data_IF_873767964768
#
_entry.id   IF_873767964768
#
_cell.length_a   1.000
_cell.length_b   1.000
_cell.length_c   1.000
_cell.angle_alpha   90.00
_cell.angle_beta   90.00
_cell.angle_gamma   90.00
#
_symmetry.space_group_name_H-M   'P 1'
#
loop_
_entity.id
_entity.type
_entity.pdbx_description
1 polymer ?
#
# COMPACT_ATOMS: atom_id res chain seq x y z
N UNK A 1 -0.70 -9.97 -4.18
CA UNK A 1 -0.21 -8.54 -5.13
C UNK A 1 -1.27 -8.13 -6.09
N UNK A 2 -1.39 -6.93 -6.23
CA UNK A 2 -2.40 -6.30 -7.41
C UNK A 2 -1.74 -5.81 -8.16
N UNK A 3 -1.93 -5.88 -9.64
CA UNK A 3 -1.74 -5.63 -10.73
C UNK A 3 -2.02 -3.50 -11.05
N UNK A 4 -1.77 -2.70 -10.68
CA UNK A 4 -2.24 -1.66 -11.21
C UNK A 4 -1.79 -0.88 -12.73
N UNK A 5 -1.27 -1.68 -13.43
CA UNK A 5 -1.01 -1.52 -15.09
C UNK A 5 -0.80 -2.72 -15.60
N UNK A 6 -1.43 -2.98 -16.84
CA UNK A 6 -0.61 -3.58 -18.31
C UNK A 6 -0.41 -3.07 -19.23
N UNK A 7 0.74 -3.39 -20.43
CA UNK A 7 0.77 -3.02 -21.45
C UNK A 7 0.96 -4.11 -22.39
N UNK A 8 0.48 -4.22 -23.05
CA UNK A 8 0.98 -5.58 -23.78
C UNK A 8 1.41 -4.97 -25.36
N UNK A 9 2.49 -5.67 -25.28
CA UNK A 9 3.38 -5.31 -26.88
C UNK A 9 3.38 -6.39 -28.09
N UNK A 10 2.67 -5.92 -28.72
CA UNK A 10 2.80 -6.50 -29.81
C UNK A 10 3.60 -7.55 -30.48
N UNK A 11 4.66 -7.06 -30.77
CA UNK A 11 5.98 -7.36 -31.41
C UNK A 11 6.30 -8.63 -30.74
N UNK A 12 6.09 -8.84 -29.94
CA UNK A 12 6.48 -10.27 -28.53
C UNK A 12 5.80 -10.90 -28.23
N UNK A 13 4.47 -10.62 -28.50
CA UNK A 13 3.46 -11.45 -27.53
C UNK A 13 2.75 -11.30 -26.15
N UNK A 14 3.67 -10.26 -25.90
CA UNK A 14 3.67 -10.23 -24.28
C UNK A 14 2.62 -9.41 -23.62
N UNK A 15 2.11 -9.91 -22.38
CA UNK A 15 1.68 -9.22 -21.38
C UNK A 15 2.44 -8.26 -20.56
N UNK A 16 2.70 -6.91 -19.96
CA UNK A 16 3.71 -6.87 -19.03
C UNK A 16 2.81 -6.37 -18.19
N UNK A 17 2.80 -6.71 -17.29
CA UNK A 17 1.77 -6.27 -15.54
C UNK A 17 2.67 -5.69 -15.02
N UNK A 18 2.00 -4.48 -14.38
CA UNK A 18 2.94 -3.87 -13.14
C UNK A 18 2.14 -3.50 -12.10
N UNK A 19 3.17 -4.19 -11.25
CA UNK A 19 2.47 -3.93 -9.47
C UNK A 19 2.31 -2.67 -8.90
N UNK A 20 1.71 -2.09 -7.82
CA UNK A 20 1.98 -1.11 -7.15
C UNK A 20 3.36 -0.44 -6.82
N UNK A 21 3.82 -1.33 -6.33
CA UNK A 21 5.30 -1.44 -6.00
C UNK A 21 6.41 -1.39 -6.76
N UNK A 22 5.74 -1.28 -8.14
CA UNK A 22 6.98 -1.44 -9.04
C UNK A 22 7.46 -2.67 -9.90
N UNK A 23 6.92 -3.57 -8.89
CA UNK A 23 7.49 -5.37 -9.23
C UNK A 23 6.80 -5.83 -11.18
N UNK A 24 7.51 -6.19 -11.96
CA UNK A 24 6.75 -6.38 -13.13
C UNK A 24 6.50 -8.17 -13.23
N UNK A 25 5.18 -8.47 -13.87
CA UNK A 25 5.49 -9.51 -14.18
C UNK A 25 4.83 -9.59 -16.10
N UNK A 26 5.97 -10.30 -16.58
CA UNK A 26 5.76 -10.84 -17.99
C UNK A 26 4.87 -11.59 -18.29
N UNK A 27 3.83 -12.29 -18.98
CA UNK A 27 3.28 -12.84 -19.25
C UNK A 27 3.24 -13.12 -21.13
N UNK A 28 4.06 -14.22 -21.40
CA UNK A 28 4.10 -14.68 -22.63
C UNK A 28 3.67 -16.38 -23.14
N UNK A 29 3.30 -16.81 -23.97
CA UNK A 29 2.84 -17.88 -24.94
C UNK A 29 1.45 -18.21 -24.21
N UNK A 30 0.71 -19.35 -24.25
CA UNK A 30 -0.39 -19.39 -23.82
C UNK A 30 -1.68 -18.76 -24.65
N UNK A 31 -2.83 -18.69 -23.84
CA UNK A 31 -4.16 -17.91 -24.86
C UNK A 31 -4.06 -16.47 -24.12
N UNK A 32 -4.76 -15.84 -25.06
CA UNK A 32 -4.61 -14.40 -25.24
C UNK A 32 -6.01 -13.77 -23.95
N UNK A 33 -6.78 -14.95 -23.24
CA UNK A 33 -7.64 -14.71 -22.31
C UNK A 33 -7.14 -14.75 -21.10
N UNK A 34 -5.78 -15.91 -20.61
CA UNK A 34 -4.39 -16.04 -19.73
C UNK A 34 -3.61 -14.61 -19.53
N UNK A 35 -3.29 -14.58 -20.90
CA UNK A 35 -2.02 -13.38 -20.87
C UNK A 35 -2.70 -12.16 -20.67
N UNK A 36 -3.84 -11.62 -20.77
CA UNK A 36 -5.05 -10.95 -20.70
C UNK A 36 -5.47 -10.34 -19.34
N UNK A 37 -5.56 -11.47 -18.68
CA UNK A 37 -6.64 -11.54 -17.36
C UNK A 37 -7.95 -11.35 -17.54
N UNK A 38 -8.52 -11.98 -19.03
CA UNK A 38 -9.96 -11.45 -19.75
C UNK A 38 -10.49 -12.81 -20.28
N UNK A 39 -11.63 -13.12 -19.18
CA UNK A 39 -12.21 -14.41 -19.35
C UNK A 39 -13.14 -14.68 -20.24
N UNK A 40 -13.02 -13.81 -21.32
CA UNK A 40 -13.94 -13.58 -22.77
C UNK A 40 -13.92 -12.36 -23.93
N UNK A 41 -14.93 -12.21 -24.59
CA UNK A 41 -14.98 -11.32 -25.15
C UNK A 41 -15.31 -9.66 -25.38
N UNK A 42 -14.52 -9.27 -23.77
CA UNK A 42 -14.71 -8.26 -23.61
C UNK A 42 -13.49 -7.18 -23.76
N UNK A 43 -14.05 -6.08 -25.18
CA UNK A 43 -13.53 -4.71 -25.69
C UNK A 43 -13.35 -4.23 -23.90
N UNK A 44 -12.48 -3.46 -24.78
CA UNK A 44 -12.08 -1.87 -23.91
C UNK A 44 -13.05 -0.84 -24.42
N UNK A 45 -13.11 -0.60 -23.47
CA UNK A 45 -14.07 0.98 -23.28
C UNK A 45 -13.15 1.92 -24.16
N UNK A 46 -13.65 2.78 -24.61
CA UNK A 46 -12.89 4.53 -25.02
C UNK A 46 -12.43 5.20 -23.66
N UNK A 47 -13.82 5.44 -22.63
CA UNK A 47 -13.32 5.97 -21.14
C UNK A 47 -12.86 4.36 -20.48
N UNK A 48 -11.81 4.32 -19.69
CA UNK A 48 -11.59 3.55 -18.62
C UNK A 48 -11.87 2.97 -17.58
N UNK A 49 -12.47 4.40 -17.13
CA UNK A 49 -13.52 4.79 -16.03
C UNK A 49 -14.47 3.74 -16.07
N UNK A 50 -15.18 3.80 -16.85
CA UNK A 50 -16.61 3.44 -17.35
C UNK A 50 -16.08 1.30 -17.36
N UNK A 51 -15.25 1.02 -17.12
CA UNK A 51 -14.97 -0.58 -17.12
C UNK A 51 -13.86 -0.71 -15.98
N UNK A 52 -14.87 -1.41 -14.84
CA UNK A 52 -14.17 -1.52 -13.55
C UNK A 52 -13.22 -2.55 -13.22
N UNK A 53 -12.28 -2.52 -12.90
CA UNK A 53 -11.10 -3.41 -12.63
C UNK A 53 -10.20 -3.76 -13.92
N UNK A 54 -10.08 -2.59 -15.27
CA UNK A 54 -9.30 -2.21 -16.28
C UNK A 54 -7.94 -1.70 -15.48
N UNK A 55 -7.11 -1.97 -16.15
CA UNK A 55 -5.59 -1.91 -16.07
C UNK A 55 -4.55 -1.41 -17.17
N UNK A 56 -5.21 -2.35 -18.04
CA UNK A 56 -4.83 -2.24 -19.47
C UNK A 56 -5.37 -2.18 -20.65
N UNK A 57 -5.40 -2.01 -21.82
CA UNK A 57 -6.01 -3.04 -22.77
C UNK A 57 -4.79 -3.40 -24.40
N UNK A 58 -5.34 -4.28 -25.01
CA UNK A 58 -4.35 -4.48 -26.19
C UNK A 58 -5.20 -5.01 -27.55
N UNK A 59 -4.35 -4.66 -28.20
CA UNK A 59 -4.92 -4.46 -29.62
C UNK A 59 -4.31 -6.00 -30.31
N UNK A 60 -4.78 -6.76 -30.52
CA UNK A 60 -4.03 -7.91 -31.13
C UNK A 60 -4.26 -7.73 -33.01
N UNK A 61 -2.94 -8.21 -33.64
CA UNK A 61 -2.76 -8.23 -35.06
C UNK A 61 -4.16 -9.30 -35.42
N UNK A 62 -5.34 -8.87 -35.70
CA UNK A 62 -6.55 -9.57 -36.25
C UNK A 62 -7.18 -8.14 -37.36
N UNK A 63 -7.47 -8.97 -38.71
CA UNK A 63 -8.18 -8.03 -39.85
C UNK A 63 -8.91 -6.92 -39.14
N UNK A 64 -9.75 -7.04 -38.19
CA UNK A 64 -10.75 -6.42 -37.16
C UNK A 64 -10.19 -5.44 -36.02
N UNK A 65 -9.03 -5.14 -35.77
CA UNK A 65 -8.71 -4.07 -34.74
C UNK A 65 -9.29 -3.83 -33.19
N UNK A 66 -9.86 -5.04 -32.92
CA UNK A 66 -10.48 -5.10 -31.66
C UNK A 66 -9.57 -5.06 -30.49
N UNK A 67 -9.39 -4.17 -29.45
CA UNK A 67 -8.86 -3.65 -28.42
C UNK A 67 -9.75 -4.45 -27.51
N UNK A 68 -8.83 -5.69 -27.01
CA UNK A 68 -9.60 -6.19 -25.70
C UNK A 68 -9.10 -5.82 -24.32
N UNK A 69 -9.58 -5.36 -23.29
CA UNK A 69 -9.07 -5.14 -21.72
C UNK A 69 -8.50 -6.02 -20.91
N UNK A 70 -7.66 -5.46 -20.23
CA UNK A 70 -6.52 -6.34 -19.67
C UNK A 70 -6.99 -6.03 -18.04
N UNK A 71 -7.30 -7.31 -17.15
CA UNK A 71 -7.36 -7.16 -16.08
C UNK A 71 -6.75 -7.45 -15.14
N UNK A 72 -6.50 -6.67 -13.69
CA UNK A 72 -5.04 -7.11 -12.60
C UNK A 72 -5.33 -8.32 -12.47
N UNK A 73 -6.49 -9.59 -12.83
CA UNK A 73 -6.74 -10.39 -11.90
C UNK A 73 -7.94 -11.42 -12.97
N UNK A 74 -7.78 -12.78 -12.85
CA UNK A 74 -8.91 -13.36 -13.66
C UNK A 74 -10.20 -13.20 -12.99
N UNK A 75 -10.21 -13.36 -11.73
CA UNK A 75 -11.63 -13.04 -10.85
C UNK A 75 -12.21 -11.64 -11.55
N UNK A 76 -11.11 -10.82 -11.21
CA UNK A 76 -11.84 -9.33 -11.68
C UNK A 76 -12.44 -9.19 -12.78
N UNK A 77 -11.72 -10.12 -13.94
CA UNK A 77 -12.07 -10.25 -15.41
C UNK A 77 -13.76 -11.16 -15.75
N UNK A 78 -14.00 -12.02 -14.64
CA UNK A 78 -14.91 -13.08 -14.51
C UNK A 78 -15.97 -12.21 -13.48
N UNK A 79 -15.97 -11.07 -12.97
CA UNK A 79 -17.08 -10.52 -12.21
C UNK A 79 -17.61 -9.27 -13.24
N UNK A 80 -16.23 -8.29 -13.82
CA UNK A 80 -16.72 -7.83 -15.15
C UNK A 80 -17.56 -8.35 -16.17
N UNK A 81 -17.44 -9.37 -16.64
CA UNK A 81 -18.01 -10.77 -17.34
C UNK A 81 -19.53 -10.66 -16.85
N UNK A 82 -20.06 -10.70 -16.09
CA UNK A 82 -21.07 -10.76 -15.62
C UNK A 82 -21.48 -9.81 -15.37
N UNK A 83 -20.99 -8.90 -14.70
CA UNK A 83 -21.91 -7.49 -14.98
C UNK A 83 -21.68 -6.84 -16.12
N UNK A 84 -21.15 -6.93 -17.10
CA UNK A 84 -21.11 -6.63 -18.35
C UNK A 84 -22.75 -7.55 -19.40
N UNK A 85 -22.50 -8.77 -18.70
CA UNK A 85 -23.70 -9.28 -19.41
C UNK A 85 -24.98 -9.17 -18.50
N UNK A 86 -25.62 -8.88 -17.62
CA UNK A 86 -26.51 -8.04 -16.35
C UNK A 86 -26.70 -6.60 -17.30
N UNK A 87 -25.20 -6.07 -17.12
CA UNK A 87 -25.69 -3.97 -17.73
C UNK A 87 -25.78 -3.96 -19.10
N UNK A 88 -25.32 -4.87 -20.02
CA UNK A 88 -25.63 -4.56 -21.53
C UNK A 88 -26.58 -5.23 -22.14
N UNK A 89 -26.36 -6.10 -21.57
CA UNK A 89 -27.45 -7.32 -22.37
C UNK A 89 -28.61 -8.16 -21.77
N UNK A 90 -29.00 -7.15 -20.71
CA UNK A 90 -30.02 -7.69 -19.54
C UNK A 90 -31.55 -7.94 -20.55
N UNK A 91 -31.83 -7.16 -21.21
CA UNK A 91 -33.24 -7.28 -22.16
C UNK A 91 -32.63 -7.69 -23.86
N UNK A 92 -31.63 -8.66 -24.09
CA UNK A 92 -31.66 -9.57 -25.09
C UNK A 92 -31.90 -10.68 -24.77
N UNK A 93 -31.83 -11.77 -25.84
CA UNK A 93 -32.07 -13.17 -25.70
C UNK A 93 -30.66 -13.77 -25.70
N UNK A 94 -30.48 -14.54 -24.98
CA UNK A 94 -29.33 -15.96 -25.23
C UNK A 94 -28.60 -15.27 -26.60
N UNK A 95 -29.49 -15.79 -27.98
CA UNK A 95 -28.99 -15.95 -29.04
C UNK A 95 -28.89 -14.27 -29.70
N UNK A 96 -29.77 -13.12 -29.35
CA UNK A 96 -29.31 -11.57 -29.91
C UNK A 96 -27.85 -11.42 -29.08
N UNK A 97 -27.68 -11.78 -27.58
CA UNK A 97 -27.09 -11.09 -27.25
C UNK A 97 -25.17 -11.79 -27.74
N UNK A 98 -25.28 -12.92 -28.24
CA UNK A 98 -24.24 -13.36 -29.37
C UNK A 98 -23.55 -12.99 -30.37
N UNK A 99 -24.67 -12.30 -30.82
CA UNK A 99 -24.85 -11.75 -32.00
C UNK A 99 -23.82 -10.33 -32.10
N UNK A 100 -23.60 -9.87 -30.73
CA UNK A 100 -22.99 -8.25 -30.06
C UNK A 100 -22.00 -8.85 -29.16
N UNK A 101 -21.97 -10.12 -28.89
CA UNK A 101 -20.63 -10.65 -27.94
C UNK A 101 -19.58 -10.95 -28.52
N UNK A 102 -20.05 -12.04 -29.24
CA UNK A 102 -19.08 -12.27 -29.88
C UNK A 102 -19.39 -12.28 -32.17
N UNK A 103 -19.91 -11.33 -32.12
CA UNK A 103 -20.15 -11.22 -33.57
C UNK A 103 -19.30 -11.46 -34.58
N UNK A 104 -19.88 -12.22 -36.00
CA UNK A 104 -19.16 -12.56 -36.98
C UNK A 104 -18.37 -11.25 -37.49
N UNK A 105 -18.37 -10.11 -37.62
CA UNK A 105 -17.64 -9.12 -37.57
C UNK A 105 -16.13 -9.21 -36.75
N UNK A 106 -15.88 -10.49 -35.96
CA UNK A 106 -15.12 -10.58 -35.64
C UNK A 106 -14.35 -11.77 -35.48
N UNK A 107 -15.08 -12.75 -36.45
CA UNK A 107 -14.66 -13.84 -36.89
C UNK A 107 -15.45 -15.13 -36.42
N UNK A 108 -16.02 -14.84 -35.14
CA UNK A 108 -17.36 -15.93 -34.88
C UNK A 108 -18.26 -16.36 -35.35
N UNK A 109 -18.98 -17.23 -35.20
CA UNK A 109 -20.28 -18.23 -35.42
C UNK A 109 -21.77 -17.27 -34.48
N UNK A 110 -22.07 -16.30 -34.11
CA UNK A 110 -22.98 -16.40 -33.36
C UNK A 110 -24.33 -17.38 -33.24
N UNK A 111 -24.30 -17.77 -34.14
CA UNK A 111 -25.62 -18.83 -33.91
C UNK A 111 -25.36 -19.94 -33.50
N UNK A 112 -24.26 -20.52 -33.50
CA UNK A 112 -23.41 -21.87 -33.35
C UNK A 112 -23.04 -21.29 -31.75
N UNK A 113 -22.43 -20.27 -31.73
CA UNK A 113 -21.86 -20.36 -29.91
C UNK A 113 -23.10 -20.16 -29.62
N UNK A 114 -24.74 -19.22 -29.69
CA UNK A 114 -25.82 -19.41 -28.86
C UNK A 114 -26.04 -21.36 -28.82
N UNK A 115 -26.25 -21.81 -29.67
CA UNK A 115 -26.45 -22.81 -29.63
C UNK A 115 -25.83 -24.10 -28.46
N UNK A 116 -24.07 -24.03 -28.88
CA UNK A 116 -23.60 -24.21 -27.90
C UNK A 116 -23.41 -24.02 -26.23
N UNK A 117 -23.67 -22.72 -25.97
CA UNK A 117 -24.55 -22.37 -24.91
C UNK A 117 -25.64 -23.13 -24.26
N UNK A 118 -27.08 -23.01 -25.33
CA UNK A 118 -27.42 -23.55 -24.85
C UNK A 118 -27.58 -24.79 -24.36
N UNK A 119 -26.81 -25.82 -25.47
CA UNK A 119 -26.94 -27.36 -24.47
C UNK A 119 -25.70 -27.69 -23.63
N UNK A 120 -25.19 -26.09 -23.25
CA UNK A 120 -24.33 -26.49 -21.96
C UNK A 120 -24.37 -26.25 -20.85
N UNK A 121 -25.14 -25.18 -20.86
CA UNK A 121 -26.40 -24.62 -19.56
C UNK A 121 -27.53 -25.48 -19.25
N UNK A 122 -28.08 -25.83 -20.08
CA UNK A 122 -29.25 -26.38 -20.18
C UNK A 122 -30.54 -25.47 -20.51
N UNK A 123 -30.01 -23.86 -20.68
CA UNK A 123 -31.32 -22.70 -20.81
C UNK A 123 -31.39 -22.24 -22.19
N UNK A 124 -32.51 -22.36 -22.73
CA UNK A 124 -32.97 -21.81 -23.87
C UNK A 124 -32.63 -21.00 -23.91
N UNK A 125 -32.13 -21.02 -25.71
CA UNK A 125 -31.55 -19.67 -26.33
C UNK A 125 -32.24 -18.36 -26.72
N UNK A 126 -33.42 -18.38 -26.37
CA UNK A 126 -34.29 -17.74 -26.42
C UNK A 126 -34.91 -16.98 -25.32
N UNK A 127 -34.47 -17.51 -23.76
CA UNK A 127 -34.54 -16.77 -22.89
C UNK A 127 -34.02 -15.61 -22.85
N UNK A 128 -34.30 -14.71 -22.46
CA UNK A 128 -33.82 -13.30 -21.85
C UNK A 128 -32.59 -12.89 -21.12
N UNK A 129 -31.12 -12.82 -20.71
CA UNK A 129 -30.84 -12.34 -19.30
C UNK A 129 -31.25 -12.44 -18.53
N UNK A 130 -32.51 -11.36 -18.34
CA UNK A 130 -32.95 -10.70 -17.13
C UNK A 130 -34.15 -11.69 -16.46
N UNK A 131 -34.32 -12.76 -17.46
CA UNK A 131 -35.67 -13.63 -16.82
C UNK A 131 -34.56 -14.74 -16.61
N UNK A 132 -33.31 -14.67 -16.49
CA UNK A 132 -32.57 -15.61 -16.05
C UNK A 132 -32.20 -15.78 -14.53
N UNK A 133 -32.77 -16.92 -13.61
CA UNK A 133 -32.28 -17.14 -11.98
C UNK A 133 -30.73 -17.06 -11.69
N UNK A 134 -30.40 -17.26 -11.01
CA UNK A 134 -28.74 -17.06 -10.53
C UNK A 134 -28.09 -18.39 -10.74
N UNK A 135 -28.71 -19.35 -10.65
CA UNK A 135 -27.85 -20.43 -11.14
C UNK A 135 -28.03 -20.79 -12.70
N UNK A 136 -29.55 -20.55 -13.41
CA UNK A 136 -28.98 -20.71 -14.81
C UNK A 136 -28.39 -19.51 -15.24
N UNK A 137 -27.85 -18.29 -14.33
CA UNK A 137 -27.14 -17.45 -15.08
C UNK A 137 -25.59 -17.76 -15.01
N UNK A 138 -25.46 -18.41 -13.64
CA UNK A 138 -23.95 -19.21 -13.50
C UNK A 138 -23.85 -20.00 -14.52
N UNK A 139 -25.12 -21.07 -15.34
CA UNK A 139 -24.60 -21.96 -15.91
C UNK A 139 -24.21 -21.21 -17.49
N UNK A 140 -24.74 -20.52 -17.78
CA UNK A 140 -24.71 -19.74 -18.97
C UNK A 140 -23.17 -19.03 -18.62
N UNK A 141 -22.79 -17.98 -18.23
CA UNK A 141 -21.77 -17.55 -17.67
C UNK A 141 -20.66 -19.07 -18.02
N UNK A 142 -20.64 -19.82 -17.27
CA UNK A 142 -19.73 -21.01 -17.21
C UNK A 142 -19.60 -21.66 -19.04
N UNK A 143 -20.80 -21.38 -19.66
CA UNK A 143 -20.98 -21.89 -20.36
C UNK A 143 -20.02 -21.92 -21.67
N UNK A 144 -20.52 -20.17 -21.59
CA UNK A 144 -19.41 -18.55 -22.33
C UNK A 144 -17.73 -19.19 -22.01
N UNK A 145 -17.46 -19.46 -20.38
CA UNK A 145 -16.16 -19.26 -20.04
C UNK A 145 -15.40 -20.84 -20.96
N UNK A 146 -16.06 -21.89 -21.03
CA UNK A 146 -16.14 -22.89 -21.90
C UNK A 146 -15.90 -22.75 -23.24
N UNK A 147 -16.60 -22.09 -23.97
CA UNK A 147 -16.44 -21.58 -25.28
C UNK A 147 -15.51 -21.21 -25.65
N UNK A 148 -14.89 -19.92 -24.93
CA UNK A 148 -13.68 -19.70 -25.12
C UNK A 148 -12.45 -19.93 -25.16
N UNK A 149 -12.75 -21.44 -24.93
CA UNK A 149 -11.39 -22.24 -24.72
C UNK A 149 -10.44 -22.73 -23.56
N UNK A 150 -11.43 -21.67 -22.66
CA UNK A 150 -10.20 -22.13 -21.31
C UNK A 150 -9.05 -20.89 -21.30
N UNK A 151 -8.48 -20.87 -19.97
CA UNK A 151 -7.33 -20.39 -19.12
C UNK A 151 -6.21 -20.98 -19.57
N UNK A 152 -6.10 -21.31 -20.76
CA UNK A 152 -4.85 -22.43 -20.98
C UNK A 152 -3.22 -21.31 -20.55
N UNK A 153 -2.48 -21.99 -19.45
CA UNK A 153 -1.34 -20.75 -19.00
C UNK A 153 -0.37 -20.93 -20.16
N UNK A 154 0.01 -19.69 -20.61
CA UNK A 154 1.42 -19.51 -21.06
C UNK A 154 3.15 -19.78 -19.77
N UNK A 155 3.83 -19.13 -20.13
CA UNK A 155 5.35 -18.97 -19.59
C UNK A 155 4.93 -17.50 -18.39
N UNK A 156 5.07 -17.29 -17.41
CA UNK A 156 5.26 -16.50 -16.33
C UNK A 156 6.75 -16.12 -16.22
N UNK A 157 6.86 -15.08 -16.11
CA UNK A 157 8.67 -14.35 -15.63
C UNK A 157 8.09 -12.69 -14.76
N UNK A 158 9.17 -13.37 -13.47
CA UNK A 158 8.96 -12.14 -12.48
C UNK A 158 10.17 -11.70 -13.18
N UNK A 159 10.07 -9.99 -13.28
CA UNK A 159 10.67 -8.63 -13.50
C UNK A 159 10.83 -8.23 -12.51
N UNK A 160 12.06 -8.15 -11.24
CA UNK A 160 12.31 -6.73 -9.94
C UNK A 160 12.76 -5.82 -10.46
N UNK A 161 12.42 -4.80 -10.09
CA UNK A 161 13.30 -3.70 -10.59
C UNK A 161 13.70 -2.50 -9.22
N UNK A 162 14.54 -1.83 -9.19
CA UNK A 162 14.63 -0.81 -8.39
C UNK A 162 14.23 1.05 -8.85
N UNK A 163 13.08 1.18 -8.06
CA UNK A 163 12.98 2.88 -8.36
C UNK A 163 13.53 3.19 -7.17
N UNK A 164 13.69 4.80 -8.04
CA UNK A 164 14.61 5.87 -7.26
C UNK A 164 13.58 6.85 -7.34
N UNK A 165 13.27 7.88 -6.53
CA UNK A 165 12.79 9.07 -5.90
C UNK A 165 13.59 9.89 -5.36
N UNK A 166 14.12 11.23 -5.47
CA UNK A 166 14.69 11.75 -5.20
C UNK A 166 13.51 13.03 -4.71
N UNK A 167 13.67 13.09 -3.47
CA UNK A 167 13.03 14.83 -2.83
C UNK A 167 13.95 15.16 -2.07
N UNK A 168 13.01 17.01 -1.82
CA UNK A 168 13.83 17.23 -0.62
C UNK A 168 13.13 17.08 0.58
N UNK A 169 12.34 16.14 0.90
CA UNK A 169 11.48 16.09 1.94
C UNK A 169 10.53 17.05 2.06
N UNK A 170 10.28 17.42 0.54
CA UNK A 170 8.67 18.40 0.83
C UNK A 170 8.26 17.92 -0.17
N UNK A 171 8.79 18.02 -1.19
CA UNK A 171 8.67 18.09 -2.50
C UNK A 171 9.58 17.13 -3.77
N UNK A 172 8.89 16.31 -4.62
CA UNK A 172 10.01 15.77 -5.72
C UNK A 172 11.15 17.04 -6.31
N UNK A 173 12.24 16.60 -6.84
CA UNK A 173 13.33 17.07 -7.40
C UNK A 173 13.63 16.51 -8.53
N UNK A 174 13.20 17.25 -9.51
CA UNK A 174 13.02 17.25 -11.25
C UNK A 174 14.55 17.33 -11.49
N UNK A 175 15.07 16.82 -12.39
CA UNK A 175 16.19 16.90 -13.33
C UNK A 175 17.51 16.76 -12.51
N UNK A 176 17.26 16.12 -11.55
CA UNK A 176 18.83 15.44 -10.61
C UNK A 176 19.45 14.80 -11.83
N UNK A 177 20.83 14.90 -12.00
CA UNK A 177 21.72 14.36 -13.13
C UNK A 177 22.22 13.34 -11.95
N UNK A 178 22.67 11.54 -12.74
CA UNK A 178 22.81 10.61 -12.05
C UNK A 178 23.76 9.79 -13.52
N UNK A 179 25.15 9.71 -12.69
CA UNK A 179 25.67 8.68 -13.50
C UNK A 179 25.10 7.12 -13.39
N UNK A 180 24.21 6.59 -13.48
CA UNK A 180 23.83 5.40 -13.97
C UNK A 180 24.72 4.04 -14.34
N UNK A 181 25.21 3.06 -12.98
CA UNK A 181 26.43 2.19 -13.71
C UNK A 181 25.31 0.70 -13.41
N UNK A 182 25.13 0.15 -14.80
CA UNK A 182 24.29 -0.73 -14.37
C UNK A 182 25.31 -2.16 -15.13
N UNK A 183 25.99 -2.65 -13.82
CA UNK A 183 26.96 -3.62 -14.47
C UNK A 183 28.02 -3.67 -15.15
N UNK A 184 28.66 -3.54 -16.51
CA UNK A 184 30.11 -2.61 -16.90
C UNK A 184 29.40 -1.59 -17.69
N UNK A 185 27.69 -1.14 -17.66
CA UNK A 185 26.93 -0.31 -18.70
C UNK A 185 26.88 0.97 -17.88
N UNK A 186 27.74 2.31 -18.52
CA UNK A 186 27.30 3.41 -17.83
C UNK A 186 25.89 4.19 -18.59
N UNK A 187 25.08 4.69 -18.04
CA UNK A 187 24.22 6.01 -18.16
C UNK A 187 24.20 7.17 -17.53
N UNK A 188 23.90 8.06 -18.07
CA UNK A 188 23.71 9.15 -17.53
C UNK A 188 21.99 10.06 -17.96
N UNK A 189 21.60 9.68 -16.21
CA UNK A 189 19.99 10.04 -16.43
C UNK A 189 19.71 10.97 -15.64
N UNK A 190 18.15 11.28 -15.73
CA UNK A 190 17.82 12.84 -14.80
C UNK A 190 16.52 12.10 -14.42
N UNK A 191 16.07 12.82 -13.41
CA UNK A 191 14.63 12.85 -12.53
C UNK A 191 14.00 13.43 -13.42
N UNK A 192 12.68 12.59 -13.60
CA UNK A 192 11.74 13.14 -14.34
C UNK A 192 10.87 14.79 -13.39
N UNK A 193 10.34 15.15 -13.76
CA UNK A 193 9.05 16.10 -13.14
C UNK A 193 8.54 15.60 -11.49
N UNK A 194 8.80 14.66 -11.49
CA UNK A 194 8.15 13.41 -10.27
C UNK A 194 9.08 13.11 -9.61
N UNK A 195 10.41 13.96 -9.63
CA UNK A 195 11.68 13.24 -8.88
C UNK A 195 12.07 11.81 -8.99
N UNK A 196 11.26 11.28 -10.30
CA UNK A 196 11.41 10.01 -10.44
C UNK A 196 12.64 9.74 -11.22
N UNK A 197 13.79 8.64 -11.29
CA UNK A 197 14.58 8.30 -11.78
C UNK A 197 13.97 7.23 -12.77
N UNK A 198 14.49 6.94 -14.13
CA UNK A 198 14.27 5.85 -14.93
C UNK A 198 14.29 4.86 -14.61
N UNK A 199 13.26 3.87 -14.16
CA UNK A 199 13.25 2.57 -13.26
C UNK A 199 14.36 1.55 -14.09
N UNK A 200 15.21 0.64 -13.07
CA UNK A 200 16.37 0.18 -13.03
C UNK A 200 15.78 -1.28 -13.08
N UNK A 201 15.78 -1.24 -14.02
CA UNK A 201 15.34 -3.50 -14.66
C UNK A 201 16.45 -4.19 -14.01
N UNK A 202 16.19 -5.56 -13.22
CA UNK A 202 17.02 -6.07 -12.96
C UNK A 202 17.53 -7.22 -14.28
N UNK A 203 17.95 -6.90 -15.05
CA UNK A 203 18.00 -7.95 -16.37
C UNK A 203 18.71 -9.19 -15.69
N UNK A 204 19.82 -9.40 -14.81
CA UNK A 204 20.47 -10.33 -14.67
C UNK A 204 21.15 -10.49 -13.01
N UNK A 205 20.63 -11.60 -12.18
CA UNK A 205 20.91 -11.60 -10.84
C UNK A 205 22.27 -11.24 -10.50
N UNK A 206 22.44 -10.77 -9.66
CA UNK A 206 24.37 -10.41 -9.11
C UNK A 206 24.75 -9.07 -10.25
N UNK A 207 23.88 -8.19 -11.01
CA UNK A 207 24.10 -7.11 -11.40
C UNK A 207 24.26 -6.14 -10.77
N UNK A 208 25.46 -5.20 -10.82
CA UNK A 208 25.87 -4.08 -9.50
C UNK A 208 24.80 -3.17 -10.09
N UNK A 209 24.20 -2.37 -9.32
CA UNK A 209 23.65 -0.78 -9.54
C UNK A 209 24.28 -0.11 -8.94
N UNK A 210 25.04 1.19 -9.35
CA UNK A 210 25.55 2.06 -8.65
C UNK A 210 24.60 3.28 -9.42
N UNK A 211 24.62 4.23 -7.99
CA UNK A 211 24.28 5.81 -8.98
C UNK A 211 25.16 6.55 -8.09
N UNK A 212 25.91 7.35 -9.10
CA UNK A 212 26.54 8.26 -8.56
C UNK A 212 26.05 9.61 -8.94
N UNK A 213 26.11 10.73 -8.42
CA UNK A 213 25.41 12.23 -8.58
C UNK A 213 27.31 13.10 -8.62
N UNK A 214 27.04 13.88 -9.48
CA UNK A 214 27.72 15.06 -9.92
C UNK A 214 27.87 16.14 -9.02
N UNK A 215 28.44 16.39 -7.87
CA UNK A 215 28.54 17.61 -6.71
C UNK A 215 29.04 18.54 -7.76
N UNK A 216 28.58 19.84 -6.63
CA UNK A 216 28.94 20.88 -7.31
C UNK A 216 30.55 21.47 -7.38
N UNK A 217 31.30 20.60 -6.59
CA UNK A 217 32.17 20.73 -6.98
C UNK A 217 32.81 19.80 -8.43
N UNK A 218 32.18 19.00 -9.16
CA UNK A 218 32.47 18.35 -9.80
C UNK A 218 32.90 17.20 -9.81
N UNK A 219 32.70 16.77 -8.46
CA UNK A 219 33.14 15.26 -8.02
C UNK A 219 31.70 14.26 -7.93
N UNK A 220 32.43 13.18 -8.53
CA UNK A 220 31.16 11.88 -7.99
C UNK A 220 31.31 11.38 -6.85
N UNK A 221 30.08 11.76 -6.18
CA UNK A 221 29.48 10.72 -5.31
C UNK A 221 29.02 9.52 -5.18
N UNK A 222 29.26 8.34 -4.57
CA UNK A 222 28.25 7.24 -4.98
C UNK A 222 27.08 7.76 -3.88
N UNK A 223 25.89 7.48 -4.22
CA UNK A 223 24.77 7.79 -3.61
C UNK A 223 24.13 6.81 -3.45
N UNK A 224 24.07 5.48 -3.88
CA UNK A 224 23.43 4.31 -3.66
C UNK A 224 24.07 3.28 -4.17
N UNK A 225 24.24 2.42 -4.18
CA UNK A 225 25.39 0.79 -4.56
C UNK A 225 24.31 -0.16 -4.23
N UNK A 226 23.96 -1.15 -4.73
CA UNK A 226 23.17 -2.46 -4.35
C UNK A 226 23.67 -3.69 -5.77
N UNK A 227 23.55 -4.78 -5.09
CA UNK A 227 22.83 -5.69 -6.62
C UNK A 227 21.37 -6.02 -6.44
N UNK A 228 21.48 -6.09 -7.77
CA UNK A 228 20.08 -6.74 -8.24
C UNK A 228 20.01 -8.24 -8.02
N UNK A 229 18.98 -8.25 -7.39
CA UNK A 229 18.10 -9.62 -6.80
C UNK A 229 16.72 -9.82 -6.93
N UNK A 230 16.18 -10.76 -6.23
CA UNK A 230 14.79 -11.06 -6.63
C UNK A 230 13.74 -10.34 -5.59
N UNK A 231 14.09 -8.92 -5.34
CA UNK A 231 13.14 -8.53 -4.92
C UNK A 231 13.12 -7.02 -5.40
N UNK A 232 12.08 -6.23 -5.52
CA UNK A 232 11.78 -5.10 -6.39
C UNK A 232 12.17 -4.11 -4.87
N UNK A 233 12.94 -2.92 -5.20
CA UNK A 233 13.69 -1.94 -4.26
C UNK A 233 12.90 -0.73 -4.57
N UNK A 234 12.40 0.20 -3.66
CA UNK A 234 11.76 1.62 -3.50
C UNK A 234 12.87 2.35 -2.82
N UNK A 235 13.24 2.98 -3.48
CA UNK A 235 14.66 4.24 -2.95
C UNK A 235 14.14 5.17 -2.88
N UNK A 236 13.85 6.44 -1.76
CA UNK A 236 14.06 7.72 -1.60
C UNK A 236 15.44 8.29 -1.23
N UNK A 237 15.91 9.03 -1.93
CA UNK A 237 16.82 10.07 -1.90
C UNK A 237 16.44 10.98 -1.67
N UNK A 238 16.68 11.14 -0.23
CA UNK A 238 16.54 12.61 0.79
C UNK A 238 17.24 13.85 -0.11
N UNK A 239 17.65 15.11 0.46
CA UNK A 239 18.04 16.29 -0.53
C UNK A 239 19.54 16.11 0.06
N UNK A 240 19.74 15.31 1.08
CA UNK A 240 21.03 14.86 1.58
C UNK A 240 21.89 13.71 0.77
N UNK A 241 20.67 13.31 0.05
CA UNK A 241 21.25 11.31 -0.50
C UNK A 241 20.85 10.18 0.89
N UNK A 242 20.42 11.35 2.03
CA UNK A 242 20.48 10.06 3.28
C UNK A 242 19.59 9.13 2.62
N UNK A 243 19.67 7.89 2.39
CA UNK A 243 19.23 6.70 2.25
C UNK A 243 18.37 6.10 3.27
N UNK A 244 16.51 6.04 2.29
CA UNK A 244 15.96 4.91 3.29
C UNK A 244 15.55 4.50 2.43
N UNK A 245 15.65 2.99 2.89
CA UNK A 245 15.40 2.08 1.86
C UNK A 245 14.06 1.40 2.51
N UNK A 246 12.97 1.12 2.31
CA UNK A 246 11.85 0.31 2.38
C UNK A 246 11.67 -1.09 1.56
N UNK A 247 11.80 -2.11 2.20
CA UNK A 247 11.77 -3.48 2.20
C UNK A 247 9.97 -3.28 1.49
N UNK A 248 9.70 -2.90 0.08
CA UNK A 248 8.37 -2.91 -0.60
C UNK A 248 8.01 -4.50 0.05
N UNK A 249 7.21 -4.70 1.01
CA UNK A 249 6.05 -5.38 1.34
C UNK A 249 5.13 -5.95 0.01
N UNK A 250 5.49 -6.99 -0.71
CA UNK A 250 4.27 -7.03 -1.61
C UNK A 250 3.06 -6.36 -1.32
N UNK A 251 2.23 -5.96 -2.44
CA UNK A 251 0.87 -5.68 -1.76
C UNK A 251 0.28 -7.00 -1.43
N UNK A 252 0.39 -7.44 -0.53
CA UNK A 252 -0.24 -8.62 0.60
C UNK A 252 -1.72 -7.68 0.47
N UNK A 253 -3.40 -8.30 -0.35
CA UNK A 253 -4.07 -8.39 0.25
C UNK A 253 -3.79 -8.07 1.86
N UNK A 254 -4.34 -7.10 2.65
CA UNK A 254 -4.59 -7.16 3.38
C UNK A 254 -4.50 -8.85 4.52
N UNK A 255 -3.65 -9.23 4.66
CA UNK A 255 -3.39 -10.69 5.08
C UNK A 255 -4.48 -11.42 5.72
N UNK A 256 -5.45 -11.87 4.93
CA UNK A 256 -6.66 -12.58 6.16
C UNK A 256 -5.84 -12.75 7.02
N UNK A 257 -5.91 -12.05 8.44
CA UNK A 257 -5.47 -12.29 9.50
C UNK A 257 -5.82 -14.04 9.75
N UNK A 258 -4.84 -14.65 9.91
CA UNK A 258 -5.13 -16.36 10.07
C UNK A 258 -5.75 -16.19 11.31
N UNK A 259 -6.64 -16.74 11.16
CA UNK A 259 -7.83 -16.93 12.13
C UNK A 259 -7.47 -17.00 13.33
N UNK A 260 -7.85 -15.82 14.19
CA UNK A 260 -6.59 -15.49 15.03
C UNK A 260 -7.07 -16.66 16.00
N UNK A 261 -6.37 -17.45 16.38
CA UNK A 261 -5.94 -18.42 18.08
C UNK A 261 -6.47 -17.62 19.30
N UNK A 262 -6.74 -16.38 18.95
CA UNK A 262 -7.35 -15.37 20.08
C UNK A 262 -8.51 -15.61 20.68
N UNK A 263 -8.98 -15.86 21.84
CA UNK A 263 -10.49 -15.91 23.00
C UNK A 263 -10.65 -15.10 22.09
N UNK A 264 -12.43 -15.46 22.26
CA UNK A 264 -13.52 -14.77 22.14
C UNK A 264 -13.50 -13.33 22.91
N UNK A 265 -13.68 -11.89 22.53
CA UNK A 265 -13.96 -11.54 23.06
C UNK A 265 -15.63 -10.84 23.57
N UNK A 266 -16.23 -10.92 24.24
CA UNK A 266 -18.05 -10.63 24.58
C UNK A 266 -18.05 -8.97 24.75
N UNK A 267 -18.49 -8.78 23.88
CA UNK A 267 -18.60 -6.79 23.72
C UNK A 267 -20.25 -6.72 23.82
N UNK A 268 -20.54 -5.96 24.69
CA UNK A 268 -21.80 -5.33 24.97
C UNK A 268 -22.10 -4.14 24.46
N UNK A 269 -22.92 -3.64 23.24
CA UNK A 269 -22.77 -2.79 22.60
C UNK A 269 -23.49 -1.59 23.61
N UNK A 270 -23.04 -0.47 23.79
CA UNK A 270 -23.45 0.55 24.13
C UNK A 270 -24.04 1.63 23.62
N UNK A 271 -24.61 2.48 24.44
CA UNK A 271 -25.55 3.81 23.39
C UNK A 271 -24.45 4.42 23.15
N UNK A 272 -24.92 4.87 21.66
CA UNK A 272 -23.70 5.86 20.26
C UNK A 272 -22.69 4.94 19.80
N UNK A 273 -22.87 3.49 20.14
CA UNK A 273 -21.50 2.73 19.12
C UNK A 273 -21.90 2.15 17.76
N UNK A 274 -21.47 2.25 17.19
CA UNK A 274 -21.34 1.47 15.38
C UNK A 274 -20.43 0.28 15.56
N UNK A 275 -20.31 -0.40 14.36
CA UNK A 275 -19.89 -1.82 13.86
C UNK A 275 -18.44 -1.19 14.38
N UNK A 276 -17.87 0.13 13.52
CA UNK A 276 -17.34 0.88 12.72
C UNK A 276 -16.45 1.29 14.11
N UNK A 277 -16.66 2.00 14.51
CA UNK A 277 -15.91 2.11 16.38
C UNK A 277 -15.53 1.28 17.03
N UNK A 278 -16.45 0.14 16.78
CA UNK A 278 -16.50 -1.56 17.85
C UNK A 278 -14.75 -1.50 17.12
N UNK A 279 -14.53 -1.97 15.55
CA UNK A 279 -14.28 -2.51 14.95
C UNK A 279 -12.57 -1.87 15.25
N UNK A 280 -12.37 -0.61 15.08
CA UNK A 280 -11.43 0.49 15.51
C UNK A 280 -10.51 0.29 16.77
N UNK A 281 -11.53 0.20 17.75
CA UNK A 281 -11.26 -0.29 18.95
C UNK A 281 -10.54 -1.43 19.46
N UNK A 282 -10.97 -2.11 18.77
CA UNK A 282 -10.21 -3.92 18.62
C UNK A 282 -9.74 -4.45 17.47
N UNK A 283 -9.04 -3.08 16.89
CA UNK A 283 -8.37 -3.80 15.74
C UNK A 283 -8.63 -5.18 14.73
N UNK A 284 -9.93 -4.97 14.56
CA UNK A 284 -11.11 -6.08 13.68
C UNK A 284 -11.05 -5.38 12.45
N UNK A 285 -12.52 -5.75 11.64
CA UNK A 285 -12.90 -5.46 11.00
C UNK A 285 -14.59 -5.32 11.13
N UNK A 286 -15.41 -4.60 10.43
CA UNK A 286 -17.01 -4.20 10.58
C UNK A 286 -17.35 -5.60 10.18
N UNK A 287 -16.65 -6.31 8.60
CA UNK A 287 -17.35 -6.81 8.29
C UNK A 287 -16.85 -8.70 8.65
N UNK A 288 -15.79 -8.66 9.86
CA UNK A 288 -15.69 -9.83 10.86
C UNK A 288 -16.43 -10.45 11.93
N UNK A 289 -16.34 -9.12 12.47
CA UNK A 289 -17.84 -8.50 13.26
C UNK A 289 -19.21 -8.66 13.10
N UNK A 290 -19.49 -8.72 11.82
CA UNK A 290 -21.05 -8.99 11.22
C UNK A 290 -21.08 -10.16 11.03
N UNK A 291 -19.87 -10.93 10.41
CA UNK A 291 -19.90 -12.13 9.68
C UNK A 291 -19.77 -13.17 11.03
N UNK A 292 -18.84 -13.18 12.33
CA UNK A 292 -19.25 -13.67 13.51
C UNK A 292 -20.14 -13.67 14.51
N UNK A 293 -21.06 -11.92 14.25
CA UNK A 293 -22.42 -12.44 15.02
C UNK A 293 -23.78 -12.38 13.59
N UNK A 294 -23.59 -13.03 12.69
CA UNK A 294 -24.57 -13.43 11.77
C UNK A 294 -25.34 -11.96 11.36
N UNK A 295 -24.76 -11.04 11.27
CA UNK A 295 -25.41 -9.72 11.55
C UNK A 295 -25.03 -9.22 9.54
N UNK A 296 -26.61 -9.42 9.09
CA UNK A 296 -26.57 -9.24 7.71
C UNK A 296 -26.74 -7.43 7.58
N UNK A 297 -26.99 -6.55 8.20
CA UNK A 297 -26.73 -5.32 8.20
C UNK A 297 -25.58 -4.67 9.26
N UNK A 298 -24.87 -4.48 8.70
CA UNK A 298 -23.68 -3.29 9.50
C UNK A 298 -24.08 -2.04 10.43
N UNK A 299 -25.18 -1.71 9.36
CA UNK A 299 -25.62 -0.44 10.10
C UNK A 299 -26.22 -0.67 11.37
N UNK A 300 -26.85 -1.79 11.05
CA UNK A 300 -27.97 -2.18 12.65
C UNK A 300 -27.48 -2.85 13.98
N UNK A 301 -27.09 -2.19 14.91
CA UNK A 301 -26.60 -2.81 16.37
C UNK A 301 -27.31 -2.22 17.32
N UNK A 302 -28.05 -2.85 17.70
CA UNK A 302 -28.59 -2.24 19.23
C UNK A 302 -27.85 -2.36 20.55
N UNK A 303 -28.06 -0.98 21.33
CA UNK A 303 -27.38 -1.21 22.92
C UNK A 303 -28.11 -2.57 23.49
N UNK A 304 -27.36 -3.41 24.32
CA UNK A 304 -27.31 -4.40 24.88
C UNK A 304 -27.29 -5.52 24.28
N UNK A 305 -26.75 -5.49 22.69
CA UNK A 305 -26.82 -6.54 21.82
C UNK A 305 -25.45 -7.00 21.96
N UNK A 306 -24.71 -8.45 22.23
CA UNK A 306 -24.16 -9.11 22.68
C UNK A 306 -23.21 -9.56 21.05
N UNK A 307 -22.10 -8.73 21.12
CA UNK A 307 -21.11 -9.17 20.03
C UNK A 307 -19.76 -10.37 20.90
N UNK A 308 -19.44 -10.96 19.59
CA UNK A 308 -18.26 -11.68 20.10
C UNK A 308 -16.90 -11.30 19.05
N UNK A 309 -16.06 -10.82 19.25
CA UNK A 309 -14.99 -9.99 18.47
C UNK A 309 -14.14 -11.01 18.78
N UNK A 310 -13.55 -11.03 18.02
CA UNK A 310 -12.05 -11.84 17.31
C UNK A 310 -10.79 -10.45 17.27
N UNK A 311 -10.17 -9.57 18.45
CA UNK A 311 -9.47 -8.27 17.93
C UNK A 311 -8.74 -8.36 19.30
N UNK A 312 -7.78 -7.22 19.17
CA UNK A 312 -7.36 -6.68 20.16
C UNK A 312 -7.80 -5.40 20.99
N UNK A 313 -7.83 -5.28 22.04
CA UNK A 313 -8.62 -3.86 22.42
C UNK A 313 -7.35 -2.97 22.52
N UNK A 314 -7.25 -1.94 21.83
CA UNK A 314 -6.26 -1.12 22.22
C UNK A 314 -6.81 0.36 22.33
N UNK A 315 -7.82 0.91 22.98
CA UNK A 315 -7.80 1.96 22.89
C UNK A 315 -9.01 2.27 23.96
N UNK A 316 -8.44 2.18 25.03
CA UNK A 316 -9.21 2.78 26.60
C UNK A 316 -10.11 1.78 27.57
N UNK A 317 -10.57 2.61 28.75
CA UNK A 317 -10.69 1.46 29.85
C UNK A 317 -12.05 1.04 29.50
N UNK A 318 -12.27 -0.18 29.14
CA UNK A 318 -13.49 -1.80 29.11
C UNK A 318 -14.09 -1.35 30.50
N UNK A 319 -15.59 -0.90 30.28
CA UNK A 319 -16.75 -1.13 31.05
C UNK A 319 -17.16 -2.05 31.75
N UNK A 320 -16.33 -2.75 32.72
CA UNK A 320 -17.11 -4.18 32.92
C UNK A 320 -18.18 -4.19 33.82
N UNK A 321 -19.41 -4.68 33.92
CA UNK A 321 -20.24 -5.00 34.85
C UNK A 321 -20.20 -6.18 35.08
N UNK A 322 -20.14 -6.38 37.06
CA UNK A 322 -19.82 -7.32 37.82
C UNK A 322 -21.67 -8.17 37.50
N UNK A 323 -20.99 -9.38 37.74
CA UNK A 323 -21.82 -10.22 37.47
C UNK A 323 -22.30 -11.46 39.14
N UNK A 324 -22.94 -11.55 39.65
CA UNK A 324 -23.84 -12.55 40.45
C UNK A 324 -21.98 -13.60 40.56
N UNK A 325 -21.65 -13.34 41.64
CA UNK A 325 -20.44 -14.76 41.69
C UNK A 325 -18.85 -14.14 40.86
N UNK A 326 -18.95 -13.21 40.45
CA UNK A 326 -18.01 -12.43 40.06
C UNK A 326 -16.77 -12.20 41.18
N UNK A 327 -15.60 -12.08 40.71
CA UNK A 327 -14.36 -11.58 41.53
C UNK A 327 -13.22 -10.65 41.02
N UNK A 328 -12.82 -9.99 41.83
CA UNK A 328 -12.07 -8.40 41.08
C UNK A 328 -10.81 -9.80 40.40
N UNK A 329 -10.20 -10.67 41.47
CA UNK A 329 -8.70 -11.71 40.81
C UNK A 329 -10.01 -12.54 39.31
N UNK A 330 -10.93 -13.00 39.36
CA UNK A 330 -11.73 -13.84 38.05
C UNK A 330 -11.87 -12.80 37.20
N UNK A 331 -12.12 -11.47 37.24
CA UNK A 331 -11.99 -10.22 35.98
C UNK A 331 -10.74 -9.60 35.79
N UNK A 332 -9.97 -9.70 36.48
CA UNK A 332 -8.15 -9.06 35.89
C UNK A 332 -7.45 -10.58 35.67
N UNK A 333 -8.28 -11.71 35.86
CA UNK A 333 -7.74 -12.85 34.87
C UNK A 333 -7.93 -12.78 33.91
N UNK A 334 -9.20 -12.44 33.61
CA UNK A 334 -10.10 -12.66 32.03
C UNK A 334 -9.52 -11.53 31.66
N UNK A 335 -9.36 -10.73 31.65
CA UNK A 335 -9.20 -9.18 31.00
C UNK A 335 -7.74 -9.38 30.84
N UNK A 336 -6.21 -10.20 31.42
CA UNK A 336 -4.98 -10.04 31.66
C UNK A 336 -4.85 -8.55 32.11
N UNK A 337 -4.99 -8.29 32.98
CA UNK A 337 -4.27 -7.06 33.72
C UNK A 337 -4.16 -8.00 35.52
N UNK A 338 -3.79 -6.48 36.12
CA UNK A 338 -3.43 -6.99 37.90
C UNK A 338 -4.90 -6.81 38.53
N UNK A 339 -5.07 -7.31 39.78
CA UNK A 339 -6.21 -7.11 40.41
C UNK A 339 -5.79 -5.43 40.72
N UNK A 340 -4.62 -5.11 41.81
CA UNK A 340 -4.45 -3.82 41.73
C UNK A 340 -4.53 -2.80 40.91
N UNK A 341 -4.06 -2.68 39.88
CA UNK A 341 -4.68 -2.26 38.37
C UNK A 341 -6.11 -2.06 38.63
N UNK A 342 -6.78 -2.61 38.43
CA UNK A 342 -8.01 -2.47 38.63
C UNK A 342 -9.01 -2.08 39.70
N UNK A 343 -8.31 -2.12 41.04
CA UNK A 343 -8.83 -1.49 42.38
C UNK A 343 -8.19 -0.11 42.39
N UNK A 344 -7.31 0.11 41.73
CA UNK A 344 -6.29 1.45 41.59
C UNK A 344 -7.06 2.43 40.55
N UNK A 345 -7.44 1.76 39.69
CA UNK A 345 -8.09 2.77 38.25
C UNK A 345 -9.89 2.73 38.65
N UNK A 346 -10.31 1.95 40.17
CA UNK A 346 -11.40 2.20 39.98
C UNK A 346 -12.35 2.76 41.88
N UNK A 347 -11.19 3.33 42.01
CA UNK A 347 -10.55 3.44 43.39
C UNK A 347 -11.54 2.78 44.78
N UNK A 348 -11.34 1.40 44.47
CA UNK A 348 -11.73 0.27 45.12
C UNK A 348 -11.12 0.19 46.26
N UNK A 349 -11.09 0.54 47.73
CA UNK A 349 -10.32 -0.20 49.05
C UNK A 349 -10.37 -1.18 49.14
N UNK A 350 -10.90 -1.93 49.25
CA UNK A 350 -11.14 -3.41 49.30
C UNK A 350 -11.19 -4.62 48.05
N UNK A 351 -10.62 -4.71 47.18
CA UNK A 351 -10.51 -5.65 46.30
C UNK A 351 -11.56 -7.38 45.90
N UNK A 352 -11.60 -7.24 47.38
CA UNK A 352 -12.68 -9.05 47.86
C UNK A 352 -14.01 -8.23 47.66
N UNK A 353 -14.58 -6.44 48.25
CA UNK A 353 -15.55 -6.32 48.11
C UNK A 353 -16.22 -5.67 46.51
N UNK A 354 -16.46 -6.25 45.67
CA UNK A 354 -17.46 -5.66 44.70
C UNK A 354 -18.78 -6.35 44.40
N UNK A 355 -20.14 -5.74 43.85
CA UNK A 355 -21.11 -5.64 43.82
C UNK A 355 -21.54 -6.35 42.70
N UNK A 356 -22.69 -7.24 42.19
CA UNK A 356 -23.27 -7.30 41.05
C UNK A 356 -23.62 -5.80 41.01
N UNK A 357 -23.41 -5.53 39.26
CA UNK A 357 -24.14 -4.33 38.86
C UNK A 357 -23.55 -3.54 38.97
N UNK A 358 -22.19 -3.55 39.42
CA UNK A 358 -20.78 -2.58 39.63
C UNK A 358 -20.22 -2.27 38.13
N UNK A 359 -20.29 -1.43 37.53
CA UNK A 359 -19.29 -0.64 36.47
C UNK A 359 -17.75 -0.78 37.01
N UNK A 360 -16.78 -1.71 36.22
CA UNK A 360 -15.54 -1.24 36.47
C UNK A 360 -14.96 -0.90 35.19
N UNK A 361 -14.08 0.48 35.30
CA UNK A 361 -13.33 0.66 34.34
C UNK A 361 -11.92 -0.02 34.38
N UNK A 362 -11.70 -0.92 33.14
CA UNK A 362 -10.68 -1.67 33.41
C UNK A 362 -9.21 -1.03 31.67
N UNK A 363 -8.47 -1.04 32.16
CA UNK A 363 -7.75 -0.22 31.13
C UNK A 363 -6.70 -1.23 30.81
N UNK A 364 -6.14 -1.57 29.54
CA UNK A 364 -5.41 -2.90 29.53
C UNK A 364 -3.91 -2.45 29.35
N UNK A 365 -3.46 -1.39 29.43
CA UNK A 365 -2.38 -0.45 29.36
C UNK A 365 -1.55 -0.36 30.60
N UNK A 366 -0.18 -1.10 30.96
CA UNK A 366 0.95 -1.17 31.25
C UNK A 366 0.55 -2.18 32.36
N UNK A 367 1.74 -3.21 32.46
CA UNK A 367 3.01 -3.40 33.26
C UNK A 367 3.77 -4.73 32.55
N UNK A 368 4.31 -4.45 31.63
CA UNK A 368 5.66 -5.56 31.34
C UNK A 368 6.90 -4.49 31.60
N UNK A 369 7.09 -4.39 33.05
CA UNK A 369 8.40 -4.05 33.51
C UNK A 369 8.48 -4.16 35.27
N UNK A 370 9.60 -5.12 35.35
CA UNK A 370 10.30 -4.76 36.71
C UNK A 370 9.74 -6.23 37.81
N UNK A 371 10.25 -7.62 38.03
CA UNK A 371 10.61 -8.09 39.33
C UNK A 371 12.28 -8.25 38.96
N UNK A 372 12.85 -7.47 39.59
CA UNK A 372 13.98 -7.70 39.91
C UNK A 372 14.51 -8.48 41.49
N UNK A 373 15.41 -9.44 41.79
CA UNK A 373 16.19 -9.88 43.58
C UNK A 373 17.65 -9.87 43.45
N UNK A 374 18.18 -8.66 43.76
CA UNK A 374 19.13 -8.54 44.37
C UNK A 374 20.68 -9.27 44.11
N UNK A 375 21.62 -9.18 43.46
CA UNK A 375 23.18 -8.80 44.45
C UNK A 375 23.88 -9.40 45.23
N UNK A 376 25.66 -9.63 45.19
CA UNK A 376 26.32 -7.99 45.49
C UNK A 376 27.40 -8.45 44.63
N UNK A 377 28.41 -6.53 44.19
CA UNK A 377 29.40 -6.17 44.58
C UNK A 377 30.91 -6.33 43.67
N UNK A 378 31.52 -5.98 43.21
CA UNK A 378 32.82 -5.36 43.88
C UNK A 378 33.28 -4.00 42.27
N UNK A 379 33.54 -3.31 43.02
CA UNK A 379 34.71 -1.92 42.93
C UNK A 379 35.46 -1.55 41.69
N UNK A 380 34.91 0.21 41.20
CA UNK A 380 35.71 1.10 40.72
C UNK A 380 37.01 1.39 40.93
N UNK A 381 37.92 1.70 40.39
CA UNK A 381 38.13 3.34 40.36
C UNK A 381 38.64 4.04 39.11
N UNK A 382 38.41 5.49 38.97
CA UNK A 382 38.29 6.48 37.93
C UNK A 382 40.17 6.84 37.34
N UNK A 383 39.68 7.62 36.35
CA UNK A 383 40.71 8.81 36.46
C UNK A 383 39.93 9.63 35.34
N UNK A 384 40.11 11.10 35.65
CA UNK A 384 39.89 12.72 34.76
C UNK A 384 40.97 13.13 34.24
N UNK A 385 40.62 14.12 33.38
CA UNK A 385 41.07 15.05 31.93
C UNK A 385 42.03 15.66 31.89
N UNK A 386 42.16 15.98 30.51
CA UNK A 386 43.72 16.92 30.21
C UNK A 386 43.09 17.39 28.74
N UNK A 387 43.08 19.27 28.39
CA UNK A 387 43.25 20.08 27.84
C UNK A 387 43.57 20.45 26.51
N UNK A 388 43.17 21.31 25.50
CA UNK A 388 43.53 22.46 24.40
C UNK A 388 44.15 22.02 23.46
N UNK A 389 44.34 22.31 22.26
CA UNK A 389 44.78 23.72 21.48
C UNK A 389 43.95 23.43 20.43
N UNK A 390 44.05 24.76 19.89
CA UNK A 390 43.09 25.43 18.59
C UNK A 390 44.49 25.61 17.58
N UNK A 391 44.15 25.59 15.85
CA UNK A 391 44.77 26.59 14.66
C UNK A 391 44.00 27.18 13.85
N UNK A 392 43.94 28.02 13.32
CA UNK A 392 43.06 28.38 12.27
C UNK A 392 43.66 28.09 11.13
N UNK A 393 43.20 28.59 10.12
CA UNK A 393 43.20 28.79 8.62
C UNK A 393 42.23 28.77 8.14
N UNK A 394 41.90 29.85 7.55
CA UNK A 394 42.79 31.56 6.52
C UNK A 394 41.07 31.24 5.19
N UNK A 395 40.51 32.47 5.46
CA UNK A 395 39.18 32.81 4.36
C UNK A 395 39.93 32.87 3.01
N UNK A 396 39.13 32.89 2.56
CA UNK A 396 39.18 33.17 0.61
C UNK A 396 38.00 33.53 0.02
N UNK A 397 37.88 35.05 0.34
CA UNK A 397 36.40 36.03 -0.21
C UNK A 397 36.22 35.70 -1.53
N UNK A 398 35.34 35.22 -2.37
CA UNK A 398 34.65 35.83 -3.44
C UNK A 398 33.14 35.65 -3.32
N UNK A 399 32.46 35.93 -2.46
CA UNK A 399 31.17 35.03 -2.41
C UNK A 399 30.57 36.15 -3.34
N UNK A 400 30.04 36.23 -4.95
CA UNK A 400 29.15 36.82 -5.18
C UNK A 400 28.09 36.44 -5.22
N UNK A 401 26.88 36.53 -4.16
CA UNK A 401 25.71 35.98 -3.70
C UNK A 401 24.92 35.82 -4.86
N UNK A 402 24.53 35.09 -5.81
CA UNK A 402 23.21 35.08 -6.76
C UNK A 402 21.83 34.98 -5.57
N UNK A 403 21.03 36.01 -6.58
CA UNK A 403 19.55 35.48 -5.69
C UNK A 403 18.71 34.33 -5.57
N UNK A 404 18.41 34.42 -4.46
CA UNK A 404 17.35 32.87 -4.07
C UNK A 404 15.95 33.19 -5.24
N UNK A 405 15.73 32.36 -6.28
CA UNK A 405 14.21 32.89 -7.18
C UNK A 405 14.07 31.11 -7.79
N UNK A 406 12.91 30.52 -6.64
CA UNK A 406 12.68 29.83 -7.68
C UNK A 406 10.98 29.28 -7.13
N UNK A 407 10.09 29.58 -7.03
CA UNK A 407 8.90 29.18 -6.67
C UNK A 407 8.07 28.29 -8.27
N UNK A 408 7.41 27.02 -9.00
CA UNK A 408 6.66 26.53 -9.95
C UNK A 408 6.82 27.39 -11.54
N UNK A 409 6.91 28.21 -11.05
CA UNK A 409 6.65 29.35 -12.55
C UNK A 409 7.78 30.31 -12.71
N UNK A 410 8.99 30.73 -12.03
CA UNK A 410 9.71 31.55 -11.77
C UNK A 410 11.26 31.69 -12.72
N UNK A 411 11.14 30.76 -14.16
CA UNK A 411 12.12 31.56 -14.79
C UNK A 411 13.51 31.22 -14.32
N UNK A 412 13.70 30.17 -12.85
CA UNK A 412 14.86 30.35 -12.65
C UNK A 412 15.18 29.26 -11.77
N UNK A 413 16.07 28.15 -12.05
CA UNK A 413 16.29 26.90 -11.41
C UNK A 413 16.33 26.82 -9.65
N UNK A 414 15.59 26.10 -9.25
CA UNK A 414 15.69 26.25 -7.60
C UNK A 414 17.14 25.79 -7.59
N UNK A 415 18.23 26.67 -6.78
CA UNK A 415 19.75 26.57 -6.36
C UNK A 415 19.49 25.00 -5.43
N UNK A 416 19.88 24.38 -6.22
CA UNK A 416 20.34 23.21 -5.54
C UNK A 416 21.68 23.35 -4.37
N UNK A 417 21.00 22.65 -2.99
CA UNK A 417 21.69 23.04 -1.96
C UNK A 417 22.95 21.54 -2.57
N UNK A 418 24.24 22.05 -2.34
CA UNK A 418 25.13 20.87 -2.78
C UNK A 418 25.33 19.88 -1.31
N UNK A 419 25.15 18.56 -1.65
CA UNK A 419 24.96 17.41 -0.50
C UNK A 419 25.77 17.43 0.63
N UNK A 420 26.42 18.05 1.10
CA UNK A 420 27.89 18.78 1.85
C UNK A 420 27.31 19.72 3.10
N UNK A 421 26.19 20.80 2.43
CA UNK A 421 26.26 22.27 2.79
C UNK A 421 24.52 21.96 3.39
N UNK A 422 24.89 21.90 4.95
CA UNK A 422 23.72 21.50 5.95
C UNK A 422 22.92 22.76 5.86
N UNK A 423 22.85 24.06 5.77
CA UNK A 423 22.28 24.90 5.46
C UNK A 423 22.10 25.70 4.14
N UNK A 424 20.61 26.13 3.75
CA UNK A 424 20.19 26.56 2.72
C UNK A 424 21.02 27.94 2.46
N UNK A 425 21.52 28.49 1.50
CA UNK A 425 22.30 29.85 1.43
C UNK A 425 20.98 30.93 1.77
N UNK A 426 20.15 30.79 1.62
CA UNK A 426 18.73 31.77 1.71
C UNK A 426 18.77 32.01 3.47
N UNK A 427 19.07 31.01 4.47
CA UNK A 427 18.85 31.04 6.17
C UNK A 427 19.88 32.09 6.40
N UNK A 428 21.45 31.88 5.83
CA UNK A 428 21.94 33.31 6.52
C UNK A 428 21.25 35.00 6.02
N UNK A 429 21.19 35.06 5.08
CA UNK A 429 20.29 36.01 4.78
C UNK A 429 19.37 36.41 5.60
N UNK A 430 17.88 35.31 5.69
CA UNK A 430 17.56 35.39 6.87
C UNK A 430 17.68 35.46 8.16
N UNK A 431 18.92 35.18 8.37
CA UNK A 431 19.46 35.64 10.03
C UNK A 431 19.86 37.07 9.69
N UNK A 432 20.74 37.45 8.83
CA UNK A 432 21.10 38.66 9.09
C UNK A 432 20.07 39.71 9.09
N UNK A 433 19.01 39.71 8.09
CA UNK A 433 17.87 40.32 7.96
C UNK A 433 17.12 40.12 9.45
N UNK A 434 16.85 39.10 9.99
CA UNK A 434 16.20 39.17 11.22
C UNK A 434 16.73 40.04 12.48
N UNK A 435 17.80 39.87 12.16
CA UNK A 435 19.21 40.53 13.57
C UNK A 435 18.81 42.01 12.94
N UNK A 436 19.28 42.65 11.66
CA UNK A 436 19.36 44.04 11.66
C UNK A 436 18.03 44.67 10.98
N UNK A 437 16.93 43.88 10.08
CA UNK A 437 15.48 44.80 9.83
C UNK A 437 14.75 44.81 11.14
N UNK A 438 14.83 43.52 11.80
CA UNK A 438 13.60 43.23 12.94
C UNK A 438 13.97 43.16 14.26
N UNK A 439 15.61 43.76 14.29
CA UNK A 439 15.89 43.65 15.60
C UNK A 439 15.45 42.72 16.84
N UNK A 440 15.80 41.22 16.16
CA UNK A 440 15.24 39.96 16.64
C UNK A 440 16.30 40.22 18.30
N UNK A 441 16.37 41.10 19.03
CA UNK A 441 17.20 41.60 20.10
C UNK A 441 17.47 40.46 21.35
N UNK A 442 18.37 39.81 21.16
CA UNK A 442 19.24 39.64 22.40
C UNK A 442 18.24 38.39 23.31
N UNK A 443 18.28 37.23 22.13
CA UNK A 443 18.21 35.39 22.48
C UNK A 443 19.51 35.03 22.51
N UNK A 444 20.48 35.62 23.11
CA UNK A 444 21.76 34.44 23.82
C UNK A 444 21.07 33.08 24.19
N UNK A 445 21.53 32.32 23.11
CA UNK A 445 21.33 31.49 22.96
C UNK A 445 21.62 30.19 22.31
N UNK A 446 22.01 29.52 21.88
CA UNK A 446 23.12 28.61 21.07
C UNK A 446 22.16 27.50 21.16
N UNK A 447 21.48 27.00 21.94
CA UNK A 447 20.58 25.84 22.76
C UNK A 447 19.14 25.45 22.01
N UNK A 448 18.65 25.95 21.29
CA UNK A 448 17.43 25.29 20.63
C UNK A 448 17.82 24.55 19.64
N UNK A 449 18.73 23.62 18.76
CA UNK A 449 18.79 22.94 18.37
C UNK A 449 19.27 21.95 18.16
N UNK A 450 19.97 22.09 19.40
CA UNK A 450 21.02 20.57 20.23
C UNK A 450 19.58 19.33 20.54
N UNK A 451 18.44 19.54 20.98
CA UNK A 451 17.70 18.48 21.40
C UNK A 451 16.28 18.38 20.30
N UNK A 452 16.51 17.87 19.03
CA UNK A 452 15.66 16.24 18.93
C UNK A 452 16.78 15.00 18.72
N UNK A 453 16.41 13.87 19.25
CA UNK A 453 17.04 12.73 18.94
C UNK A 453 17.82 11.98 17.60
#
# INVERSE_FOLDING_TARGET
>A
MRFVKATYHLKTKTVEYEAGDGTRLLKTAGTLSWRFNNPGNIIALPDANKQKGRIGAGTVYNPKKNTFVIFSSIEVGEREKCALLKRKYRDYTISDMMSQYAPETAGNDPVAYANFISSESGVAKDKKISDLNDNEFDKVVDAISKKEGGLKPGTEKWVYVTNVTVSDGCRPVADVPFKVILGSTTYEWKTDAYGKLKTIIHTKQGMAIVLKYTNSAGKEDVVYSAVAGDETKNILLTRNFSQFSAKTLAETPKVPREKSTQNPIEYIVMSGDSLSKIAERYKTSTDEIAKNNNIKNVSKIFPGQRLTIYGVNTSGPSVYIVSPGDTLAKIAAKNGVSVDDIARQNNISDPNKIYPGQSLSISTNGSNAAGETEKPSVSSPASKPVNKKRQNSGINTNKKTLESVGGKNSGNPIALLPHEQREAPWMAVAFEEGETRWKWGACKGRRWWNKLP
#
